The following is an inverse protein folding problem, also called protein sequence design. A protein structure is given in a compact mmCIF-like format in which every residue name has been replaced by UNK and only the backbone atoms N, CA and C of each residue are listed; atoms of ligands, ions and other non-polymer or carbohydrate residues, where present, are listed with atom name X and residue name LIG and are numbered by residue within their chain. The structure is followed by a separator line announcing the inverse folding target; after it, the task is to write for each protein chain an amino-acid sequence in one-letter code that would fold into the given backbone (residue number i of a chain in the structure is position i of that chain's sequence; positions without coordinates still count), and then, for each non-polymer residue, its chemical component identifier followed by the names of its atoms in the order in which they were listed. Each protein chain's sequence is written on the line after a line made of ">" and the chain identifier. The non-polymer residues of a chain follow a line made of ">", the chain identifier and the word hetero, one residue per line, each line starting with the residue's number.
data_IF_942887138419
#
_entry.id   IF_942887138419
#
_cell.length_a   1.000
_cell.length_b   1.000
_cell.length_c   1.000
_cell.angle_alpha   90.00
_cell.angle_beta   90.00
_cell.angle_gamma   90.00
#
_symmetry.space_group_name_H-M   'P 1'
#
loop_
_entity.id
_entity.type
_entity.pdbx_description
1 polymer ?
#
# COMPACT_ATOMS: atom_id res chain seq x y z
N UNK A 1 6.36 19.10 -4.32
CA UNK A 1 5.28 19.50 -3.51
C UNK A 1 3.96 20.77 -3.86
N UNK A 2 4.04 20.23 -5.29
CA UNK A 2 2.66 21.39 -5.92
C UNK A 2 1.65 20.89 -5.75
N UNK A 3 1.27 19.37 -5.45
CA UNK A 3 -0.33 18.87 -5.95
C UNK A 3 -0.62 17.79 -4.95
N UNK A 4 0.38 18.43 -3.32
CA UNK A 4 -0.38 17.92 -1.96
C UNK A 4 -0.37 16.35 -2.28
N UNK A 5 0.48 15.71 -2.30
CA UNK A 5 0.48 14.09 -2.65
C UNK A 5 1.06 13.88 -1.39
N UNK A 6 0.30 12.81 -1.58
CA UNK A 6 1.38 11.86 -0.27
C UNK A 6 1.71 10.35 -0.75
N UNK A 7 2.55 9.59 0.38
CA UNK A 7 3.02 8.28 -0.40
C UNK A 7 2.46 6.64 0.57
N UNK A 8 2.28 5.87 -0.73
CA UNK A 8 2.07 4.37 0.72
C UNK A 8 2.71 3.54 -0.21
N UNK A 9 3.30 2.86 0.75
CA UNK A 9 4.44 1.71 0.22
C UNK A 9 3.72 0.18 0.63
N UNK A 10 2.91 -0.02 -0.25
CA UNK A 10 1.69 -1.77 -0.37
C UNK A 10 3.10 -2.59 -0.06
N UNK A 11 3.17 -3.49 1.26
CA UNK A 11 4.72 -4.43 1.23
C UNK A 11 4.15 -5.91 1.15
N UNK A 12 5.07 -6.79 1.22
CA UNK A 12 4.53 -8.60 0.93
C UNK A 12 3.64 -8.40 -0.19
N UNK A 13 3.59 -8.17 -1.51
CA UNK A 13 2.44 -8.31 -2.45
C UNK A 13 3.64 -9.83 -2.83
N UNK A 14 2.60 -11.47 -2.97
CA UNK A 14 3.02 -12.35 -3.38
C UNK A 14 2.89 -12.13 -5.09
N UNK A 15 4.28 -12.30 -5.64
CA UNK A 15 4.64 -12.37 -6.95
C UNK A 15 5.01 -13.82 -7.43
N UNK A 16 4.58 -14.36 -8.80
CA UNK A 16 5.06 -16.06 -8.88
C UNK A 16 6.20 -15.41 -10.05
N UNK A 17 7.31 -16.25 -9.73
CA UNK A 17 8.56 -15.92 -10.78
C UNK A 17 8.04 -16.09 -12.34
N UNK A 18 8.00 -15.24 -13.26
CA UNK A 18 8.06 -16.43 -14.59
C UNK A 18 9.30 -17.13 -15.40
N UNK A 19 10.16 -16.86 -14.40
CA UNK A 19 11.12 -18.25 -14.70
C UNK A 19 11.52 -18.87 -13.78
N UNK A 20 11.50 -19.12 -12.84
CA UNK A 20 11.06 -19.85 -11.65
C UNK A 20 9.87 -19.96 -11.05
N UNK A 21 8.81 -20.84 -11.63
CA UNK A 21 7.43 -20.92 -10.97
C UNK A 21 7.73 -21.76 -9.61
N UNK A 22 8.71 -21.83 -9.11
CA UNK A 22 9.15 -22.69 -8.00
C UNK A 22 9.51 -21.66 -6.77
N UNK A 23 9.68 -20.36 -7.24
CA UNK A 23 10.01 -19.38 -6.13
C UNK A 23 8.96 -18.37 -6.32
N UNK A 24 8.47 -18.20 -5.50
CA UNK A 24 7.69 -17.17 -5.03
C UNK A 24 8.47 -15.67 -3.94
N UNK A 25 8.98 -14.62 -4.69
CA UNK A 25 9.50 -13.81 -3.76
C UNK A 25 8.01 -12.58 -3.60
N UNK A 26 8.02 -11.83 -2.47
CA UNK A 26 7.34 -10.83 -1.82
C UNK A 26 8.11 -9.50 -1.97
N UNK A 27 7.07 -8.23 -2.75
CA UNK A 27 7.45 -7.29 -3.27
C UNK A 27 7.07 -6.18 -2.73
N UNK A 28 7.36 -5.12 -2.83
CA UNK A 28 7.23 -3.38 -2.69
C UNK A 28 6.73 -2.84 -3.23
N UNK A 29 5.63 -1.93 -3.67
CA UNK A 29 5.21 -1.41 -4.31
C UNK A 29 5.02 0.02 -3.64
N UNK A 30 5.76 1.41 -4.23
CA UNK A 30 5.09 2.89 -3.80
C UNK A 30 4.03 3.39 -4.74
N UNK A 31 3.39 4.34 -4.05
CA UNK A 31 2.11 4.75 -4.76
C UNK A 31 1.60 5.99 -4.27
N UNK A 32 1.79 7.03 -5.18
CA UNK A 32 1.38 8.50 -5.56
C UNK A 32 -0.08 8.58 -5.04
N UNK A 33 -1.05 9.32 -4.34
CA UNK A 33 -1.93 9.54 -4.26
C UNK A 33 -2.15 11.07 -3.49
N UNK A 34 -3.98 11.81 -3.71
CA UNK A 34 -3.74 12.82 -2.62
C UNK A 34 -3.57 12.38 -0.95
N UNK A 35 -3.07 13.29 -0.88
CA UNK A 35 -2.53 13.27 0.98
C UNK A 35 -4.19 13.22 1.84
N UNK A 36 -5.34 13.64 1.64
CA UNK A 36 -6.98 12.96 2.24
C UNK A 36 -6.78 11.94 2.46
N UNK A 37 -5.98 10.69 1.48
CA UNK A 37 -6.45 9.40 1.80
C UNK A 37 -5.47 9.05 3.48
N UNK A 38 -4.69 9.91 4.00
CA UNK A 38 -4.33 9.69 4.95
C UNK A 38 -4.64 9.99 6.37
N UNK A 39 -5.78 11.52 6.32
CA UNK A 39 -6.55 12.18 7.16
C UNK A 39 -6.92 11.36 8.37
N UNK A 40 -7.79 10.20 7.50
CA UNK A 40 -8.21 9.32 8.70
C UNK A 40 -7.46 8.87 9.48
N UNK A 41 -6.15 8.08 8.83
CA UNK A 41 -5.26 7.34 9.28
C UNK A 41 -4.23 7.93 10.64
N UNK A 42 -4.36 9.80 10.55
CA UNK A 42 -3.74 10.40 11.53
C UNK A 42 -4.51 10.82 12.50
N UNK A 43 -6.14 11.03 11.91
CA UNK A 43 -6.54 11.34 13.18
C UNK A 43 -6.86 10.62 14.27
N UNK A 44 -6.41 9.28 13.85
CA UNK A 44 -6.75 8.46 14.71
C UNK A 44 -6.05 7.48 15.90
N UNK A 45 -5.04 8.79 16.20
CA UNK A 45 -4.29 8.90 17.21
C UNK A 45 -3.54 7.42 16.92
N UNK A 46 -3.42 7.02 16.22
CA UNK A 46 -2.21 5.27 15.91
C UNK A 46 -1.29 6.36 14.79
N UNK A 47 -0.42 7.13 16.17
CA UNK A 47 0.39 8.06 15.36
C UNK A 47 2.10 6.88 15.77
N UNK A 48 1.75 5.96 14.63
CA UNK A 48 3.14 4.92 14.54
C UNK A 48 3.55 5.45 13.32
N UNK A 49 3.66 6.48 13.69
CA UNK A 49 4.61 7.71 12.69
C UNK A 49 6.36 7.29 13.32
N UNK A 50 6.68 6.02 13.42
CA UNK A 50 8.20 5.55 13.42
C UNK A 50 9.08 6.05 12.77
N UNK A 51 9.67 7.25 12.88
CA UNK A 51 10.41 8.28 12.17
C UNK A 51 10.98 9.27 13.06
N UNK A 52 12.17 9.29 14.03
CA UNK A 52 12.77 10.22 14.10
C UNK A 52 12.45 11.48 13.35
N UNK A 53 12.38 12.66 14.09
CA UNK A 53 12.95 14.10 13.99
C UNK A 53 14.30 14.30 13.28
N UNK A 54 14.82 13.85 12.42
CA UNK A 54 16.18 14.21 11.83
C UNK A 54 15.83 14.62 10.82
N UNK A 55 16.02 16.16 10.78
CA UNK A 55 16.11 17.09 9.70
C UNK A 55 16.84 16.66 8.47
N UNK A 56 16.09 16.26 7.35
CA UNK A 56 16.54 15.44 6.23
C UNK A 56 15.51 15.10 5.38
N UNK A 57 15.03 15.63 4.34
CA UNK A 57 13.86 15.48 3.20
C UNK A 57 13.43 13.59 2.57
N UNK A 58 13.07 13.00 3.83
CA UNK A 58 12.46 12.07 3.43
C UNK A 58 11.21 12.25 3.16
N UNK A 59 10.36 11.51 2.15
CA UNK A 59 8.98 11.86 1.78
C UNK A 59 8.57 10.62 2.59
N UNK A 60 7.27 10.95 3.79
CA UNK A 60 7.36 10.02 4.61
C UNK A 60 6.60 9.03 3.96
N UNK A 61 6.50 7.77 3.44
CA UNK A 61 5.37 6.85 3.19
C UNK A 61 4.76 6.16 4.10
N UNK A 62 3.97 6.14 4.05
CA UNK A 62 2.92 5.17 4.49
C UNK A 62 3.09 3.43 4.91
N UNK A 63 3.74 2.53 5.06
CA UNK A 63 3.65 1.17 5.08
C UNK A 63 2.50 0.51 5.01
N UNK A 64 1.93 -0.10 4.35
CA UNK A 64 0.34 -0.94 4.46
C UNK A 64 1.29 -2.61 3.85
N UNK A 65 0.23 -3.67 4.40
CA UNK A 65 0.52 -4.77 4.18
C UNK A 65 -0.61 -5.38 3.17
N UNK A 66 0.06 -5.74 2.16
CA UNK A 66 -1.08 -6.56 1.38
C UNK A 66 -1.57 -7.80 2.13
N UNK A 67 -3.21 -7.96 2.12
CA UNK A 67 -4.06 -9.01 2.77
C UNK A 67 -4.18 -10.07 1.07
N UNK A 68 -4.23 -11.09 1.61
CA UNK A 68 -3.95 -12.32 0.69
C UNK A 68 -5.71 -12.11 0.33
N UNK A 69 -6.31 -11.85 -0.56
CA UNK A 69 -7.93 -11.90 -0.20
C UNK A 69 -8.52 -13.50 -0.17
N UNK A 70 -9.32 -13.79 1.03
CA UNK A 70 -10.22 -14.93 1.00
C UNK A 70 -11.23 -15.21 0.40
N UNK A 71 -12.02 -16.07 -0.02
CA UNK A 71 -12.89 -16.69 -1.03
C UNK A 71 -14.29 -15.78 -0.66
N UNK A 72 -13.99 -14.91 0.29
CA UNK A 72 -15.89 -14.31 0.73
C UNK A 72 -15.33 -12.96 1.10
N UNK A 73 -14.85 -12.24 -0.12
CA UNK A 73 -14.73 -10.87 -0.03
C UNK A 73 -16.17 -10.30 -0.10
N UNK A 74 -16.03 -9.03 1.00
CA UNK A 74 -17.64 -8.32 1.08
C UNK A 74 -17.31 -7.44 0.19
N UNK A 75 -18.81 -7.37 -0.83
CA UNK A 75 -19.41 -6.73 -1.83
C UNK A 75 -19.33 -5.24 -1.82
N UNK A 76 -19.35 -4.77 -0.40
CA UNK A 76 -19.90 -3.62 0.15
C UNK A 76 -18.81 -3.21 1.18
N UNK A 77 -18.04 -2.36 1.04
CA UNK A 77 -16.96 -1.75 2.08
C UNK A 77 -17.47 -0.86 2.57
N UNK A 78 -18.01 -0.28 3.90
CA UNK A 78 -17.78 1.73 4.15
C UNK A 78 -17.04 1.79 3.84
N UNK A 79 -16.69 3.15 2.79
CA UNK A 79 -15.78 3.83 2.39
C UNK A 79 -16.21 5.31 2.75
N UNK A 80 -15.17 5.69 3.53
CA UNK A 80 -15.00 7.45 3.75
C UNK A 80 -14.36 8.11 2.59
N UNK A 81 -13.54 7.81 2.11
CA UNK A 81 -12.79 8.57 0.86
C UNK A 81 -11.97 7.57 -0.74
N UNK A 82 -12.72 7.86 -1.55
CA UNK A 82 -11.80 7.39 -2.81
C UNK A 82 -10.92 8.31 -3.29
N UNK A 83 -9.37 7.62 -3.81
CA UNK A 83 -8.37 8.18 -4.34
C UNK A 83 -7.83 7.76 -5.20
N UNK A 84 -7.60 8.66 -6.37
CA UNK A 84 -7.01 7.87 -7.74
C UNK A 84 -5.16 7.99 -7.16
N UNK A 85 -4.63 6.61 -7.50
CA UNK A 85 -3.17 6.36 -7.14
C UNK A 85 -2.52 6.26 -8.49
N UNK A 86 -1.12 6.60 -8.67
CA UNK A 86 -0.31 6.75 -9.40
C UNK A 86 0.61 5.53 -8.94
N UNK A 87 1.76 4.77 -9.34
CA UNK A 87 2.87 4.04 -8.97
C UNK A 87 3.81 5.11 -9.13
N UNK A 88 4.96 5.04 -8.31
CA UNK A 88 5.97 5.56 -8.74
C UNK A 88 7.04 5.36 -9.38
N UNK A 89 7.37 4.18 -9.64
CA UNK A 89 7.86 3.54 -10.90
C UNK A 89 6.98 2.68 -11.41
N UNK A 90 6.33 2.68 -12.47
CA UNK A 90 4.89 2.35 -13.16
C UNK A 90 5.76 1.33 -14.31
N UNK A 91 6.61 1.56 -14.71
CA UNK A 91 7.19 0.35 -15.41
C UNK A 91 8.12 -0.98 -15.11
N UNK A 92 8.30 -0.69 -13.62
CA UNK A 92 8.69 -1.69 -12.61
C UNK A 92 7.84 -2.78 -12.76
N UNK A 93 8.16 -4.16 -12.47
CA UNK A 93 7.44 -5.80 -12.80
C UNK A 93 6.62 -5.30 -11.72
N UNK A 94 6.86 -5.38 -10.02
CA UNK A 94 5.80 -5.46 -9.06
C UNK A 94 4.78 -4.39 -9.62
N UNK A 95 4.95 -2.97 -10.03
CA UNK A 95 3.87 -2.13 -10.22
C UNK A 95 3.21 -2.34 -11.13
N UNK A 96 3.61 -3.40 -12.44
CA UNK A 96 2.97 -3.71 -13.46
C UNK A 96 1.98 -5.06 -13.14
N UNK A 97 2.89 -6.04 -12.36
CA UNK A 97 1.98 -7.25 -11.41
C UNK A 97 0.87 -6.46 -10.51
N UNK A 98 1.44 -5.51 -9.71
CA UNK A 98 -0.17 -4.89 -8.94
C UNK A 98 -0.94 -4.00 -9.87
N UNK A 99 -0.67 -3.06 -10.74
CA UNK A 99 -1.80 -3.09 -11.71
C UNK A 99 -2.39 -3.53 -12.25
N UNK A 100 -1.95 -4.30 -12.94
CA UNK A 100 -2.98 -5.35 -14.21
C UNK A 100 -3.36 -6.66 -12.99
N UNK A 101 -3.17 -6.87 -11.64
CA UNK A 101 -4.20 -7.38 -10.78
C UNK A 101 -5.24 -6.65 -10.12
N UNK A 102 -5.28 -5.36 -10.56
CA UNK A 102 -6.38 -4.86 -10.13
C UNK A 102 -7.16 -4.38 -11.65
N UNK A 103 -6.78 -4.17 -12.79
CA UNK A 103 -7.30 -3.97 -13.70
C UNK A 103 -7.96 -5.40 -14.50
N UNK A 104 -7.70 -6.06 -13.47
CA UNK A 104 -8.39 -7.39 -13.96
C UNK A 104 -9.74 -7.81 -12.49
N UNK A 105 -9.66 -6.51 -12.57
CA UNK A 105 -11.32 -6.49 -11.77
C UNK A 105 -11.25 -6.89 -10.35
N UNK A 106 -9.86 -7.23 -9.53
CA UNK A 106 -9.83 -7.60 -8.53
C UNK A 106 -9.65 -6.39 -7.18
N UNK A 107 -9.95 -6.53 -6.39
CA UNK A 107 -9.58 -5.72 -4.86
C UNK A 107 -8.59 -6.32 -4.23
N UNK A 108 -7.96 -5.47 -3.25
CA UNK A 108 -7.12 -5.64 -2.70
C UNK A 108 -7.14 -5.20 -1.38
N UNK A 109 -6.84 -6.00 -0.10
CA UNK A 109 -7.42 -5.49 1.16
C UNK A 109 -5.59 -5.03 1.56
N UNK A 110 -5.97 -3.92 2.52
CA UNK A 110 -4.45 -3.28 3.22
C UNK A 110 -4.60 -3.31 4.72
N UNK A 111 -3.30 -3.67 5.57
CA UNK A 111 -3.92 -3.66 6.75
C UNK A 111 -2.15 -2.73 7.12
N UNK A 112 -2.43 -1.95 8.10
CA UNK A 112 -1.46 -1.42 8.42
C UNK A 112 -0.48 -2.74 9.59
N UNK A 113 0.79 -2.77 9.38
CA UNK A 113 1.58 -3.61 9.95
C UNK A 113 1.39 -3.29 11.79
N UNK A 114 0.73 -4.31 12.51
CA UNK A 114 0.25 -4.99 13.91
C UNK A 114 2.03 -4.58 14.27
N UNK A 115 2.64 -4.03 15.35
CA UNK A 115 3.29 -4.15 16.59
C UNK A 115 3.42 -5.51 17.27
N UNK A 116 4.49 -6.56 16.90
CA UNK A 116 4.15 -7.69 18.03
C UNK A 116 4.51 -7.12 19.20
N UNK A 117 3.14 -7.98 19.81
CA UNK A 117 2.86 -7.54 21.38
C UNK A 117 1.57 -7.45 21.50
N UNK A 118 0.32 -7.03 20.55
CA UNK A 118 -0.81 -6.80 21.33
C UNK A 118 -1.64 -8.49 21.57
N UNK A 119 -2.18 -8.95 21.98
CA UNK A 119 -3.00 -10.34 22.34
C UNK A 119 -4.32 -9.56 22.42
#
# INVERSE_FOLDING_TARGET
>A
QHFDLASTTITNIPMKEEQHANTSANYDVELLHHKEAHVDFLKSGDNHMGGSSKEGTFKETITLKWCTPRTNSVELHYCTGAYRISPVDVNSRPSSCLTNFLLNGRSVLLEQPRKSGSK
#
